data_IF_293972014589
#
_entry.id   IF_293972014589
#
_cell.length_a   1.000
_cell.length_b   1.000
_cell.length_c   1.000
_cell.angle_alpha   90.00
_cell.angle_beta   90.00
_cell.angle_gamma   90.00
#
_symmetry.space_group_name_H-M   'P 1'
#
loop_
_entity.id
_entity.type
_entity.pdbx_description
1 polymer ?
#
# COMPACT_ATOMS: atom_id res chain seq x y z
N UNK A 1 -10.26 -1.69 -3.58
CA UNK A 1 -8.85 -1.13 -2.74
C UNK A 1 -9.47 0.01 -2.39
N UNK A 2 -8.34 0.68 -1.12
CA UNK A 2 -8.89 2.10 -0.59
C UNK A 2 -7.57 2.30 0.12
N UNK A 3 -7.26 3.39 -0.44
CA UNK A 3 -7.56 4.59 -1.41
C UNK A 3 -7.65 4.35 -2.51
N UNK A 4 -8.75 4.80 -3.44
CA UNK A 4 -8.62 4.63 -4.97
C UNK A 4 -9.75 3.84 -5.37
N UNK A 5 -10.93 4.37 -5.75
CA UNK A 5 -12.43 3.60 -6.00
C UNK A 5 -12.59 3.68 -7.68
N UNK A 6 -11.79 5.00 -8.56
CA UNK A 6 -12.05 4.63 -9.58
C UNK A 6 -10.81 4.09 -10.31
N UNK A 7 -10.74 2.52 -10.79
CA UNK A 7 -9.83 2.07 -11.54
C UNK A 7 -10.71 1.76 -12.95
N UNK A 8 -11.40 2.43 -13.09
CA UNK A 8 -12.33 2.66 -14.09
C UNK A 8 -11.90 2.09 -15.32
N UNK A 9 -11.03 2.24 -15.67
CA UNK A 9 -10.27 2.50 -17.28
C UNK A 9 -8.57 1.97 -17.67
N UNK A 10 -8.84 0.81 -17.63
CA UNK A 10 -7.67 -0.08 -18.23
C UNK A 10 -8.18 -0.56 -19.69
N UNK A 11 -7.38 -0.54 -20.29
CA UNK A 11 -8.20 -0.63 -22.11
C UNK A 11 -6.38 -0.54 -22.95
N UNK A 12 -6.80 -1.50 -24.28
CA UNK A 12 -5.78 -1.60 -24.97
C UNK A 12 -5.96 -0.49 -25.82
N UNK A 13 -5.19 0.39 -26.46
CA UNK A 13 -4.96 1.42 -27.72
C UNK A 13 -4.91 0.22 -28.84
N UNK A 14 -4.92 0.72 -30.13
CA UNK A 14 -4.41 -0.06 -31.06
C UNK A 14 -2.57 -0.14 -31.66
N UNK A 15 -1.88 0.12 -30.82
CA UNK A 15 -0.47 0.32 -30.48
C UNK A 15 -0.10 0.44 -28.84
N UNK A 16 -0.56 0.44 -28.08
CA UNK A 16 -0.51 0.69 -26.78
C UNK A 16 -1.34 0.00 -25.73
N UNK A 17 -0.77 0.16 -24.55
CA UNK A 17 -1.58 0.28 -23.22
C UNK A 17 -2.00 1.35 -22.90
N UNK A 18 -3.75 1.67 -22.01
CA UNK A 18 -3.77 2.76 -21.15
C UNK A 18 -4.25 2.41 -19.66
N UNK A 19 -3.55 3.11 -18.98
CA UNK A 19 -4.21 2.78 -17.59
C UNK A 19 -4.72 4.29 -16.93
N UNK A 20 -5.74 4.86 -16.69
CA UNK A 20 -6.14 5.79 -16.38
C UNK A 20 -6.61 5.72 -14.64
N UNK A 21 -5.52 6.46 -14.14
CA UNK A 21 -5.45 6.87 -12.75
C UNK A 21 -6.79 7.99 -12.46
N UNK A 22 -6.26 7.52 -10.97
CA UNK A 22 -7.94 8.28 -10.42
C UNK A 22 -7.29 9.74 -10.06
N UNK A 23 -8.02 10.85 -9.83
CA UNK A 23 -7.59 12.38 -10.12
C UNK A 23 -6.66 12.69 -8.26
N UNK A 24 -7.02 12.16 -7.38
CA UNK A 24 -6.33 11.92 -5.81
C UNK A 24 -5.20 11.60 -6.05
N UNK A 25 -4.19 12.06 -5.61
CA UNK A 25 -3.16 12.30 -5.71
C UNK A 25 -2.12 10.67 -4.94
N UNK A 26 -3.01 10.36 -3.86
CA UNK A 26 -2.79 8.95 -2.91
C UNK A 26 -3.13 7.85 -3.84
N UNK A 27 -4.82 8.61 -4.03
CA UNK A 27 -5.05 7.02 -4.70
C UNK A 27 -4.11 6.87 -6.28
N UNK A 28 -3.83 7.71 -6.98
CA UNK A 28 -2.91 7.74 -7.95
C UNK A 28 -1.91 7.19 -8.27
N UNK A 29 -1.16 7.50 -6.87
CA UNK A 29 0.15 6.92 -6.66
C UNK A 29 0.09 5.58 -5.78
N UNK A 30 -0.84 5.00 -5.28
CA UNK A 30 -0.88 3.58 -4.53
C UNK A 30 -1.72 2.96 -5.88
N UNK A 31 -2.37 3.40 -6.80
CA UNK A 31 -2.78 2.35 -7.90
C UNK A 31 -2.17 1.92 -8.92
N UNK A 32 -0.83 3.06 -9.62
CA UNK A 32 -0.22 2.95 -10.22
C UNK A 32 0.96 1.94 -9.94
N UNK A 33 1.34 2.17 -7.89
CA UNK A 33 2.63 1.35 -7.78
C UNK A 33 1.51 -0.57 -7.40
N UNK A 34 0.47 -0.66 -7.49
CA UNK A 34 -0.44 -2.43 -6.91
C UNK A 34 -0.13 -2.45 -8.13
N UNK A 35 -0.90 -1.96 -9.56
CA UNK A 35 -1.35 -2.22 -10.69
C UNK A 35 -0.29 -1.87 -12.08
N UNK A 36 0.20 -0.65 -12.32
CA UNK A 36 0.92 -0.09 -13.16
C UNK A 36 2.32 -0.86 -13.32
N UNK A 37 2.74 -0.62 -12.36
CA UNK A 37 4.39 -1.54 -11.37
C UNK A 37 4.35 -2.73 -12.33
N UNK A 38 3.52 -3.69 -11.76
CA UNK A 38 3.69 -4.99 -12.00
C UNK A 38 3.61 -5.19 -13.79
N UNK A 39 2.15 -4.42 -14.19
CA UNK A 39 2.30 -4.24 -16.13
C UNK A 39 3.32 -3.86 -16.29
N UNK A 40 4.22 -2.92 -16.05
CA UNK A 40 5.52 -2.72 -16.45
C UNK A 40 6.43 -3.84 -16.19
N UNK A 41 6.85 -4.19 -15.32
CA UNK A 41 7.67 -5.14 -14.94
C UNK A 41 7.89 -6.23 -16.15
N UNK A 42 6.43 -6.72 -15.85
CA UNK A 42 6.02 -8.07 -16.97
C UNK A 42 5.88 -7.73 -18.81
N UNK A 43 5.69 -6.52 -18.88
CA UNK A 43 6.22 -5.61 -20.40
C UNK A 43 7.78 -5.53 -20.20
N UNK A 44 8.25 -5.35 -19.59
CA UNK A 44 9.85 -5.20 -19.73
C UNK A 44 10.49 -6.59 -19.68
N UNK A 45 9.75 -7.84 -19.75
CA UNK A 45 10.19 -8.95 -19.66
C UNK A 45 10.45 -9.55 -18.53
N UNK A 46 10.72 -8.98 -17.48
CA UNK A 46 10.79 -9.45 -16.04
C UNK A 46 9.77 -10.43 -15.18
N UNK A 47 10.28 -12.05 -15.43
CA UNK A 47 9.90 -12.81 -14.56
C UNK A 47 9.79 -13.16 -13.26
N UNK A 48 10.39 -12.15 -12.49
CA UNK A 48 10.63 -12.07 -11.03
C UNK A 48 9.47 -11.25 -10.66
N UNK A 49 8.62 -12.31 -9.65
CA UNK A 49 7.49 -11.37 -9.05
C UNK A 49 7.73 -10.36 -8.59
N UNK A 50 6.79 -9.55 -9.19
CA UNK A 50 6.93 -7.88 -9.28
C UNK A 50 5.84 -7.39 -8.14
N UNK A 51 5.68 -8.72 -6.87
CA UNK A 51 4.61 -8.01 -5.77
C UNK A 51 5.42 -7.83 -4.74
N UNK A 52 5.76 -6.69 -4.06
CA UNK A 52 6.80 -6.47 -3.36
C UNK A 52 6.46 -7.45 -2.05
N UNK A 53 7.54 -7.87 -1.23
CA UNK A 53 7.75 -8.39 -0.24
C UNK A 53 6.81 -8.12 1.25
N UNK A 54 5.76 -9.29 1.12
CA UNK A 54 4.88 -8.55 2.45
C UNK A 54 5.40 -9.40 3.79
N UNK A 55 5.26 -8.75 4.89
CA UNK A 55 5.61 -9.40 6.52
C UNK A 55 4.47 -9.26 6.85
N UNK A 56 4.44 -10.07 8.36
CA UNK A 56 3.64 -10.15 9.25
C UNK A 56 4.32 -9.42 10.44
N UNK A 57 3.25 -8.71 10.65
CA UNK A 57 4.27 -7.88 12.09
C UNK A 57 3.12 -7.46 13.26
N UNK A 58 3.55 -6.94 14.34
CA UNK A 58 2.19 -6.55 15.43
C UNK A 58 2.30 -4.70 15.21
N UNK A 59 1.15 -4.79 15.15
CA UNK A 59 0.42 -2.94 15.17
C UNK A 59 0.80 -2.50 16.99
N UNK A 60 1.81 -1.75 17.16
CA UNK A 60 1.96 -0.80 17.96
C UNK A 60 0.39 0.38 18.15
N UNK A 61 -0.07 0.49 17.27
CA UNK A 61 -1.00 1.43 16.99
C UNK A 61 -2.27 0.99 17.11
N UNK A 62 -3.60 1.97 17.72
CA UNK A 62 -4.87 1.20 16.89
C UNK A 62 -5.31 1.61 15.01
N UNK A 63 -5.48 0.99 14.68
CA UNK A 63 -5.85 0.82 13.01
C UNK A 63 -7.47 0.78 13.11
N UNK A 64 -7.96 1.91 12.60
CA UNK A 64 -9.58 1.80 12.37
C UNK A 64 -9.61 1.24 11.00
N UNK A 65 -10.58 1.08 10.86
CA UNK A 65 -10.91 0.03 9.32
C UNK A 65 -12.22 -0.40 8.83
N UNK A 66 -12.54 -0.66 7.80
CA UNK A 66 -14.49 -0.35 7.76
C UNK A 66 -13.89 -1.98 6.93
N UNK A 67 -14.93 -2.82 7.34
CA UNK A 67 -14.72 -3.98 6.41
C UNK A 67 -15.39 -3.92 5.08
N UNK A 68 -14.80 -4.62 3.83
CA UNK A 68 -15.51 -4.60 2.92
C UNK A 68 -14.68 -3.84 2.06
N UNK A 69 -13.81 -3.53 2.17
CA UNK A 69 -12.38 -2.76 1.42
C UNK A 69 -10.64 -3.29 1.55
N UNK A 70 -10.41 -3.91 1.02
CA UNK A 70 -8.92 -4.02 1.40
C UNK A 70 -8.18 -2.92 1.20
N UNK A 71 -7.99 -2.64 2.47
CA UNK A 71 -7.27 -1.06 2.95
C UNK A 71 -5.56 -0.89 3.08
N UNK A 72 -4.79 -0.52 2.49
CA UNK A 72 -3.08 0.36 2.26
C UNK A 72 -3.21 1.44 2.76
N UNK A 73 -3.30 1.15 4.47
CA UNK A 73 -2.83 2.40 5.13
C UNK A 73 -1.12 2.42 5.15
N UNK A 74 -0.87 3.64 5.43
CA UNK A 74 0.66 3.81 5.99
C UNK A 74 0.92 3.69 7.08
N UNK A 75 2.22 3.19 7.33
CA UNK A 75 2.59 2.74 8.50
C UNK A 75 4.13 3.31 8.21
N UNK A 76 4.86 3.39 9.75
CA UNK A 76 5.93 3.34 9.60
C UNK A 76 6.79 2.22 10.47
N UNK A 77 6.63 1.04 9.69
CA UNK A 77 7.90 -0.14 10.15
C UNK A 77 9.14 0.05 10.86
N UNK A 78 9.51 -0.24 12.00
CA UNK A 78 10.59 0.42 13.32
C UNK A 78 11.03 -1.71 13.91
N UNK A 79 12.09 -1.32 14.33
CA UNK A 79 12.21 -2.27 15.31
C UNK A 79 12.69 -1.82 16.68
N UNK A 80 11.08 -2.70 17.47
CA UNK A 80 11.48 -2.35 19.20
C UNK A 80 12.39 -2.51 19.81
N UNK A 81 12.27 -2.12 21.21
CA UNK A 81 13.67 -2.39 21.93
C UNK A 81 14.13 -3.63 21.65
N UNK A 82 12.83 -4.87 21.75
CA UNK A 82 13.15 -6.18 22.07
C UNK A 82 13.76 -7.00 20.55
N UNK A 83 14.08 -6.04 19.53
CA UNK A 83 14.49 -6.55 18.28
C UNK A 83 13.46 -7.08 17.38
N UNK A 84 12.55 -6.97 17.81
CA UNK A 84 11.14 -7.19 17.01
C UNK A 84 10.96 -6.35 16.33
N UNK A 85 10.46 -7.07 14.80
CA UNK A 85 9.74 -5.58 14.07
C UNK A 85 7.60 -5.25 14.11
N UNK A 86 7.90 -4.19 14.46
CA UNK A 86 6.30 -3.55 14.55
C UNK A 86 6.37 -2.47 13.82
N UNK A 87 4.95 -1.96 13.87
CA UNK A 87 4.71 -1.13 13.06
C UNK A 87 3.73 0.03 13.88
N UNK A 88 3.18 1.01 13.22
CA UNK A 88 3.16 2.38 13.87
C UNK A 88 2.44 3.60 12.37
N UNK A 89 1.04 3.49 12.92
CA UNK A 89 0.33 4.24 11.85
C UNK A 89 0.96 5.68 11.69
N UNK A 90 0.98 6.41 10.52
CA UNK A 90 1.19 7.21 10.13
C UNK A 90 0.35 8.72 10.62
N UNK A 91 -0.30 8.22 10.99
CA UNK A 91 -1.70 9.17 11.59
C UNK A 91 -2.87 9.38 10.94
N UNK A 92 -3.07 10.45 10.35
CA UNK A 92 -4.28 10.80 9.67
C UNK A 92 -4.41 9.80 8.61
N UNK A 93 -5.13 8.51 8.34
CA UNK A 93 -4.90 8.04 6.49
C UNK A 93 -5.57 8.27 5.39
N UNK A 94 -6.33 9.73 5.59
CA UNK A 94 -7.37 10.27 4.77
C UNK A 94 -6.59 10.90 3.31
N UNK A 95 -6.95 10.25 2.48
CA UNK A 95 -6.85 10.33 1.03
C UNK A 95 -6.36 11.83 0.98
N UNK A 96 -6.54 12.73 1.63
CA UNK A 96 -6.09 14.33 0.81
C UNK A 96 -4.55 14.37 1.55
N UNK A 97 -4.23 14.00 2.43
CA UNK A 97 -3.05 13.82 3.04
C UNK A 97 -1.44 13.20 2.28
N UNK A 98 -0.43 13.77 1.31
CA UNK A 98 0.09 12.96 1.14
C UNK A 98 1.34 12.84 2.05
N UNK A 99 1.74 13.58 3.22
CA UNK A 99 2.77 13.37 3.71
C UNK A 99 2.59 12.20 4.34
N UNK A 100 1.51 11.42 4.33
CA UNK A 100 1.53 10.16 5.22
C UNK A 100 2.46 8.75 4.10
N UNK A 101 3.10 9.52 2.86
CA UNK A 101 4.35 8.68 2.37
C UNK A 101 5.51 9.13 2.79
N UNK A 102 5.28 10.06 2.68
CA UNK A 102 6.85 10.62 3.41
C UNK A 102 7.30 10.77 5.29
N UNK A 103 5.97 10.33 5.63
CA UNK A 103 6.19 10.19 7.24
C UNK A 103 6.44 8.28 7.16
N UNK A 104 5.66 7.69 5.91
CA UNK A 104 5.74 6.19 6.23
C UNK A 104 6.73 5.59 5.18
N UNK A 105 6.95 4.40 6.08
CA UNK A 105 8.24 3.22 5.00
C UNK A 105 7.51 2.08 4.95
N UNK A 106 6.08 2.12 4.59
CA UNK A 106 5.41 0.76 4.23
C UNK A 106 4.28 0.86 4.19
N UNK A 107 3.13 0.24 3.72
CA UNK A 107 1.73 -0.02 3.60
C UNK A 107 1.52 -1.24 4.73
N UNK A 108 0.40 -0.90 5.52
CA UNK A 108 -0.11 -1.78 6.29
C UNK A 108 -1.33 -2.07 5.18
N UNK A 109 -1.43 -3.88 5.19
CA UNK A 109 -2.50 -4.09 4.57
C UNK A 109 -3.51 -4.81 4.91
N UNK A 110 -4.64 -4.29 5.42
CA UNK A 110 -5.33 -4.28 6.13
C UNK A 110 -7.02 -5.17 4.86
N UNK A 111 -6.68 -6.44 5.16
CA UNK A 111 -7.96 -7.33 4.87
C UNK A 111 -8.90 -7.12 4.27
N UNK A 112 -9.39 -8.02 3.67
CA UNK A 112 -11.03 -6.90 3.00
C UNK A 112 -11.82 -7.38 4.05
N UNK A 113 -12.19 -8.35 4.84
CA UNK A 113 -13.15 -8.58 5.87
C UNK A 113 -13.07 -7.72 7.16
N UNK A 114 -11.39 -7.74 7.41
CA UNK A 114 -11.17 -7.39 8.78
C UNK A 114 -11.75 -6.12 8.85
N UNK A 115 -12.20 -5.59 10.16
CA UNK A 115 -12.62 -4.64 10.86
C UNK A 115 -11.31 -3.46 11.75
N UNK A 116 -11.85 -3.28 12.60
CA UNK A 116 -10.32 -2.09 13.13
C UNK A 116 -9.35 -3.03 14.15
N UNK A 117 -8.55 -2.87 13.80
CA UNK A 117 -7.77 -3.85 14.60
C UNK A 117 -6.74 -3.18 15.99
N UNK A 118 -6.43 -3.57 16.69
CA UNK A 118 -6.24 -3.70 18.25
C UNK A 118 -4.82 -3.56 18.50
N UNK A 119 -4.26 -2.47 19.15
CA UNK A 119 -2.37 -3.02 19.46
C UNK A 119 -1.95 -4.33 20.04
N UNK A 120 -0.98 -4.59 19.49
CA UNK A 120 -0.84 -6.17 19.50
C UNK A 120 -0.76 -7.12 18.81
N UNK A 121 -2.04 -6.72 17.92
CA UNK A 121 -2.28 -7.93 16.33
C UNK A 121 -1.05 -7.59 15.26
N UNK A 122 -1.53 -9.03 14.71
CA UNK A 122 -0.65 -9.28 13.46
C UNK A 122 -1.65 -8.71 12.35
N UNK A 123 -0.82 -7.72 11.98
CA UNK A 123 -0.90 -7.30 10.30
C UNK A 123 -0.33 -7.52 9.29
N UNK A 124 -0.32 -7.48 7.96
CA UNK A 124 0.56 -7.77 6.71
C UNK A 124 1.14 -6.01 6.57
N UNK A 125 1.99 -6.13 6.44
CA UNK A 125 2.97 -4.99 6.02
C UNK A 125 3.76 -5.02 4.89
N UNK A 126 4.06 -4.27 3.93
CA UNK A 126 4.43 -3.94 2.60
C UNK A 126 5.48 -2.80 2.75
N UNK A 127 6.55 -3.06 2.50
CA UNK A 127 7.35 -2.31 2.88
C UNK A 127 7.45 -1.36 1.55
N UNK A 128 7.87 0.35 1.61
CA UNK A 128 7.98 0.67 0.56
C UNK A 128 9.26 0.63 -0.45
N UNK A 129 9.18 0.73 -2.12
CA UNK A 129 10.54 0.32 -2.69
C UNK A 129 10.88 1.17 -2.69
N UNK A 130 12.20 1.29 -3.46
CA UNK A 130 13.00 2.79 -4.12
C UNK A 130 12.35 4.24 -4.65
N UNK A 131 11.01 4.04 -4.88
CA UNK A 131 10.09 4.68 -5.38
C UNK A 131 9.85 5.77 -4.13
N UNK A 132 9.61 5.24 -3.34
CA UNK A 132 9.37 6.19 -1.98
C UNK A 132 10.78 6.41 -0.99
N UNK A 133 11.62 6.09 -1.53
CA UNK A 133 12.78 6.04 -0.61
C UNK A 133 13.18 4.53 0.17
N UNK A 134 12.26 3.14 -0.04
CA UNK A 134 12.58 2.09 0.64
C UNK A 134 13.82 1.85 -0.07
N UNK A 135 14.76 0.28 0.25
CA UNK A 135 15.93 -0.40 -0.53
C UNK A 135 15.46 -1.31 -1.22
#
# INVERSE_FOLDING_TARGET
IKPGKPFASFGKLSNSWFCGLPGNPVSAALTFYQLVQPLLAKLGGNTASAVPPRQRVRTTSRLKKTPGRLDFQRGILQRSANGELEVTTTGHQGSHIFSSFSLGNCFIVLERERGNVEPGEWVEVEPFNALFGGL
#
